data_IF_702005353140
#
_entry.id   IF_702005353140
#
_cell.length_a   1.000
_cell.length_b   1.000
_cell.length_c   1.000
_cell.angle_alpha   90.00
_cell.angle_beta   90.00
_cell.angle_gamma   90.00
#
_symmetry.space_group_name_H-M   'P 1'
#
loop_
_entity.id
_entity.type
_entity.pdbx_description
1 polymer ?
#
# COMPACT_ATOMS: atom_id res chain seq x y z
N UNK A 1 -1.09 45.05 -4.86
CA UNK A 1 -0.14 44.94 -5.95
C UNK A 1 -0.67 43.42 -6.93
N UNK A 2 -0.59 43.56 -8.00
CA UNK A 2 -1.18 42.48 -8.51
C UNK A 2 0.51 41.23 -7.95
N UNK A 3 -0.45 40.30 -8.09
CA UNK A 3 0.43 38.83 -6.90
C UNK A 3 0.78 38.21 -8.58
N UNK A 4 1.89 38.80 -8.78
CA UNK A 4 3.01 38.33 -10.31
C UNK A 4 3.46 36.88 -9.59
N UNK A 5 3.36 35.57 -10.37
CA UNK A 5 4.17 34.83 -9.95
C UNK A 5 5.32 34.86 -10.47
N UNK A 6 6.54 35.07 -9.94
CA UNK A 6 7.65 35.02 -10.74
C UNK A 6 8.52 33.74 -11.32
N UNK A 7 7.72 32.32 -10.54
CA UNK A 7 8.02 31.30 -10.82
C UNK A 7 7.32 30.91 -12.09
N UNK A 8 6.73 31.61 -12.66
CA UNK A 8 6.36 30.66 -13.77
C UNK A 8 6.34 30.62 -15.23
N UNK A 9 6.13 29.44 -15.74
CA UNK A 9 6.84 29.70 -17.39
C UNK A 9 6.20 30.56 -17.99
N UNK A 10 5.43 31.08 -17.94
CA UNK A 10 4.41 31.90 -18.97
C UNK A 10 5.50 33.38 -18.72
N UNK A 11 5.44 33.63 -17.59
CA UNK A 11 6.07 34.88 -16.90
C UNK A 11 7.28 34.90 -17.28
N UNK A 12 8.36 33.72 -16.97
CA UNK A 12 9.46 33.41 -17.59
C UNK A 12 9.91 34.10 -19.49
N UNK A 13 8.71 32.76 -20.03
CA UNK A 13 9.13 33.39 -21.73
C UNK A 13 8.97 34.19 -21.74
N UNK A 14 7.78 35.61 -21.08
CA UNK A 14 7.21 36.96 -21.57
C UNK A 14 9.18 37.87 -21.22
N UNK A 15 10.01 37.38 -20.40
CA UNK A 15 10.98 37.97 -20.08
C UNK A 15 12.24 37.76 -20.39
N UNK A 16 12.04 36.80 -21.34
CA UNK A 16 12.98 36.10 -22.01
C UNK A 16 12.74 35.84 -23.66
N UNK A 17 11.45 36.48 -24.38
CA UNK A 17 10.82 36.67 -25.19
C UNK A 17 12.19 37.02 -26.19
N UNK A 18 12.30 36.92 -27.42
CA UNK A 18 13.49 37.37 -28.68
C UNK A 18 14.78 37.53 -27.94
N UNK A 19 14.79 36.50 -27.07
CA UNK A 19 16.85 36.33 -26.16
C UNK A 19 16.70 34.62 -26.47
N UNK A 20 18.37 34.73 -26.60
CA UNK A 20 18.73 33.15 -26.48
C UNK A 20 17.93 32.43 -25.37
N UNK A 21 17.56 31.35 -25.79
CA UNK A 21 16.65 30.79 -24.34
C UNK A 21 17.70 28.93 -24.31
N UNK A 22 18.36 28.78 -25.36
CA UNK A 22 19.41 27.90 -25.16
C UNK A 22 20.09 27.78 -23.94
N UNK A 23 20.39 28.74 -23.23
CA UNK A 23 21.55 28.16 -22.18
C UNK A 23 21.46 29.59 -21.23
N UNK A 24 21.99 29.42 -20.26
CA UNK A 24 22.00 30.51 -19.04
C UNK A 24 20.71 30.21 -18.38
N UNK A 25 20.53 31.48 -17.51
CA UNK A 25 19.36 31.69 -17.04
C UNK A 25 17.43 31.25 -16.83
N UNK A 26 17.59 31.08 -18.29
CA UNK A 26 15.88 30.35 -18.80
C UNK A 26 16.12 29.37 -18.81
N UNK A 27 17.26 28.42 -19.17
CA UNK A 27 17.55 26.59 -19.02
C UNK A 27 17.40 26.51 -17.73
N UNK A 28 17.79 27.29 -16.04
CA UNK A 28 17.85 26.90 -14.89
C UNK A 28 16.33 27.33 -14.62
N UNK A 29 15.94 28.00 -14.92
CA UNK A 29 14.08 28.49 -14.54
C UNK A 29 13.31 27.22 -14.77
N UNK A 30 13.75 27.06 -16.27
CA UNK A 30 12.89 26.33 -16.48
C UNK A 30 12.97 24.30 -16.17
N UNK A 31 13.99 23.94 -15.83
CA UNK A 31 14.83 23.30 -15.40
C UNK A 31 14.72 22.81 -13.77
N UNK A 32 13.97 23.72 -13.02
CA UNK A 32 13.53 23.65 -11.45
C UNK A 32 12.94 22.96 -11.21
N UNK A 33 11.54 22.98 -11.80
CA UNK A 33 10.43 22.20 -11.32
C UNK A 33 10.61 20.75 -11.50
N UNK A 34 11.55 20.12 -12.10
CA UNK A 34 11.92 18.48 -12.81
C UNK A 34 12.97 18.02 -11.72
N UNK A 35 13.26 18.82 -10.66
CA UNK A 35 13.79 17.32 -9.43
C UNK A 35 12.10 17.16 -8.45
N UNK A 36 11.22 18.12 -8.83
CA UNK A 36 9.89 18.01 -7.57
C UNK A 36 9.58 17.36 -8.25
N UNK A 37 8.94 17.33 -9.68
CA UNK A 37 8.23 15.98 -10.57
C UNK A 37 8.65 14.45 -10.38
N UNK A 38 9.99 14.69 -10.21
CA UNK A 38 10.47 13.10 -10.44
C UNK A 38 10.44 12.43 -8.98
N UNK A 39 10.70 13.50 -8.26
CA UNK A 39 10.70 12.75 -7.00
C UNK A 39 9.12 12.44 -6.45
N UNK A 40 8.07 13.52 -6.71
CA UNK A 40 6.89 13.12 -6.55
C UNK A 40 6.01 11.97 -7.46
N UNK A 41 6.47 11.39 -8.78
CA UNK A 41 6.09 10.38 -9.51
C UNK A 41 7.38 9.20 -8.32
N UNK A 42 8.03 9.19 -8.06
CA UNK A 42 8.91 8.16 -7.15
C UNK A 42 8.40 7.83 -6.15
N UNK A 43 7.94 8.35 -5.35
CA UNK A 43 7.22 8.33 -4.31
C UNK A 43 5.67 7.61 -4.53
N UNK A 44 4.98 8.51 -5.65
CA UNK A 44 4.00 7.95 -6.16
C UNK A 44 4.23 6.46 -6.39
N UNK A 45 4.80 5.88 -7.33
CA UNK A 45 5.64 4.20 -7.37
C UNK A 45 5.61 3.63 -6.35
N UNK A 46 6.42 4.07 -5.18
CA UNK A 46 6.44 3.33 -3.94
C UNK A 46 5.09 3.23 -3.16
N UNK A 47 4.79 4.49 -3.14
CA UNK A 47 3.23 4.49 -2.46
C UNK A 47 2.31 3.11 -3.02
N UNK A 48 2.49 3.01 -4.19
CA UNK A 48 1.45 2.15 -5.07
C UNK A 48 2.28 0.95 -4.92
N UNK A 49 3.22 0.46 -4.63
CA UNK A 49 3.70 -0.80 -5.11
C UNK A 49 3.66 -1.12 -3.25
N UNK A 50 3.75 -0.34 -2.14
CA UNK A 50 3.29 -0.67 -1.16
C UNK A 50 1.52 -0.84 -0.81
N UNK A 51 1.30 -0.12 -1.57
CA UNK A 51 -0.37 -0.33 -1.34
C UNK A 51 -0.71 -1.68 -2.00
N UNK A 52 0.11 -2.41 -2.91
CA UNK A 52 -0.55 -3.32 -4.09
C UNK A 52 -0.29 -4.80 -3.13
N UNK A 53 0.83 -4.83 -2.18
CA UNK A 53 1.15 -5.79 -1.66
C UNK A 53 -0.10 -6.58 -0.62
N UNK A 54 -0.58 -5.58 0.30
CA UNK A 54 -1.51 -6.16 0.87
C UNK A 54 -2.52 -6.42 0.50
N UNK A 55 -3.02 -5.79 -1.01
CA UNK A 55 -4.17 -6.37 -1.72
C UNK A 55 -4.06 -7.47 -2.66
N UNK A 56 -2.87 -7.91 -2.81
CA UNK A 56 -2.33 -8.69 -3.48
C UNK A 56 -3.01 -10.26 -2.40
N UNK A 57 -2.17 -9.92 -1.32
CA UNK A 57 -2.23 -10.80 -0.22
C UNK A 57 -3.76 -11.40 -0.16
N UNK A 58 -4.40 -10.38 0.03
CA UNK A 58 -6.02 -10.56 0.64
C UNK A 58 -6.63 -10.91 -0.53
N UNK A 59 -6.20 -11.00 -1.83
CA UNK A 59 -6.74 -11.95 -3.57
C UNK A 59 -6.65 -13.07 -3.26
N UNK A 60 -4.87 -13.19 -2.73
CA UNK A 60 -4.35 -13.88 -3.13
C UNK A 60 -4.57 -15.23 -1.93
N UNK A 61 -5.05 -14.91 -0.80
CA UNK A 61 -5.43 -15.71 0.32
C UNK A 61 -6.89 -15.83 -0.01
N UNK A 62 -7.39 -17.07 -0.63
CA UNK A 62 -8.67 -17.49 -0.38
C UNK A 62 -9.79 -17.34 0.55
N UNK A 63 -10.81 -17.68 1.14
CA UNK A 63 -11.49 -17.39 2.22
C UNK A 63 -11.63 -19.22 3.09
N UNK A 64 -10.17 -19.95 2.93
CA UNK A 64 -10.43 -20.98 3.35
C UNK A 64 -9.39 -21.05 4.60
N UNK A 65 -9.49 -20.00 5.01
CA UNK A 65 -8.54 -19.79 7.03
C UNK A 65 -9.70 -20.20 7.85
N UNK A 66 -11.02 -19.91 7.36
CA UNK A 66 -12.00 -20.51 8.42
C UNK A 66 -12.58 -21.76 8.20
N UNK A 67 -12.44 -23.07 7.23
CA UNK A 67 -12.79 -24.07 6.63
C UNK A 67 -11.91 -25.16 7.73
N UNK A 68 -10.51 -24.90 7.96
CA UNK A 68 -9.80 -25.70 8.33
C UNK A 68 -9.46 -24.95 10.10
N UNK A 69 -10.46 -24.56 10.58
CA UNK A 69 -10.34 -24.17 11.79
C UNK A 69 -11.78 -25.07 12.82
N UNK A 70 -12.90 -25.10 11.90
CA UNK A 70 -14.32 -25.81 12.16
C UNK A 70 -13.93 -27.30 11.95
N UNK A 71 -13.40 -27.78 10.75
CA UNK A 71 -13.25 -28.96 11.01
C UNK A 71 -12.40 -29.82 12.12
N UNK A 72 -11.79 -29.18 12.61
CA UNK A 72 -10.85 -29.75 13.63
C UNK A 72 -12.15 -29.84 15.43
N UNK A 73 -12.57 -28.71 15.34
CA UNK A 73 -13.54 -28.91 16.42
C UNK A 73 -14.29 -29.95 16.36
N UNK A 74 -15.49 -30.07 15.44
CA UNK A 74 -16.55 -31.02 14.95
C UNK A 74 -16.41 -32.46 14.52
N UNK A 75 -14.80 -32.63 14.52
CA UNK A 75 -14.97 -34.43 14.14
C UNK A 75 -14.21 -35.01 15.07
N UNK A 76 -14.00 -35.17 16.16
CA UNK A 76 -13.28 -35.96 17.29
C UNK A 76 -14.58 -35.81 19.05
N UNK A 77 -15.97 -35.75 18.02
CA UNK A 77 -16.92 -36.16 18.65
C UNK A 77 -17.23 -37.55 18.01
N UNK A 78 -16.84 -38.48 18.77
CA UNK A 78 -17.14 -40.14 19.06
C UNK A 78 -16.58 -40.57 20.12
N UNK A 79 -16.66 -40.38 21.50
CA UNK A 79 -16.87 -41.35 22.50
C UNK A 79 -17.92 -42.01 22.78
N UNK A 80 -17.94 -43.48 22.59
CA UNK A 80 -19.44 -44.18 22.08
C UNK A 80 -19.92 -44.23 23.73
N UNK A 81 -21.58 -43.90 24.04
CA UNK A 81 -22.15 -44.31 24.99
C UNK A 81 -22.17 -45.74 25.46
N UNK A 82 -21.62 -46.57 26.00
CA UNK A 82 -21.76 -47.77 26.44
C UNK A 82 -21.09 -47.72 27.90
N UNK A 83 -22.75 -47.63 28.76
CA UNK A 83 -23.26 -47.85 30.03
C UNK A 83 -22.99 -49.40 30.28
N UNK A 84 -22.33 -49.49 31.61
CA UNK A 84 -22.26 -50.47 32.60
C UNK A 84 -21.31 -50.03 33.22
N UNK A 85 -21.11 -49.39 34.82
CA UNK A 85 -21.50 -50.29 36.42
C UNK A 85 -20.65 -51.71 36.46
N UNK A 86 -19.35 -51.15 37.24
CA UNK A 86 -18.62 -52.19 37.85
C UNK A 86 -18.01 -50.94 39.14
N UNK A 87 -18.91 -50.86 39.55
CA UNK A 87 -18.43 -51.74 41.04
C UNK A 87 -17.37 -50.84 42.07
N UNK A 88 -17.95 -50.10 42.92
CA UNK A 88 -16.82 -50.18 44.27
C UNK A 88 -15.50 -51.15 44.48
N UNK A 89 -14.35 -50.03 45.33
CA UNK A 89 -13.70 -50.41 46.29
C UNK A 89 -13.02 -49.05 47.03
N UNK A 90 -12.74 -49.43 48.49
CA UNK A 90 -13.03 -48.38 49.40
C UNK A 90 -12.02 -48.17 49.27
N UNK A 91 -11.15 -46.97 49.79
CA UNK A 91 -9.72 -46.76 50.59
C UNK A 91 -9.36 -47.81 51.64
N UNK A 92 -8.03 -47.76 51.63
CA UNK A 92 -7.36 -47.32 53.31
C UNK A 92 -6.07 -46.75 53.04
#
# INVERSE_FOLDING_TARGET
MAKVDLSSQAWCDLVFSGKNKAYGAYKMRETSPRRHNIAVILVIVIALIGFSIPTLIKMATPKQKEVMTEVTTLSQLEEPEVKQEEMKRIEP
#
